data_IF_053939037144
#
_entry.id   IF_053939037144
#
_cell.length_a   1.000
_cell.length_b   1.000
_cell.length_c   1.000
_cell.angle_alpha   90.00
_cell.angle_beta   90.00
_cell.angle_gamma   90.00
#
_symmetry.space_group_name_H-M   'P 1'
#
loop_
_entity.id
_entity.type
_entity.pdbx_description
1 polymer ?
#
# COMPACT_ATOMS: atom_id res chain seq x y z
N UNK A 1 14.59 28.77 -26.44
CA UNK A 1 13.81 28.11 -25.54
C UNK A 1 14.14 26.80 -25.31
N UNK A 2 14.70 26.11 -24.54
CA UNK A 2 15.02 24.64 -24.55
C UNK A 2 13.92 23.76 -24.68
N UNK A 3 13.84 23.22 -25.84
CA UNK A 3 12.93 21.88 -26.18
C UNK A 3 12.83 20.88 -24.76
N UNK A 4 12.18 20.77 -24.68
CA UNK A 4 11.32 20.23 -23.19
C UNK A 4 11.79 18.20 -23.62
N UNK A 5 12.31 17.70 -22.79
CA UNK A 5 12.36 16.15 -22.55
C UNK A 5 11.11 15.41 -22.35
N UNK A 6 10.88 14.45 -22.86
CA UNK A 6 9.57 13.58 -22.60
C UNK A 6 9.93 12.06 -22.41
N UNK A 7 9.12 11.42 -21.22
CA UNK A 7 9.76 10.12 -20.70
C UNK A 7 8.62 9.21 -21.29
N UNK A 8 9.13 7.92 -21.25
CA UNK A 8 7.43 6.76 -20.97
C UNK A 8 7.31 7.10 -19.83
N UNK A 9 5.90 7.03 -19.98
CA UNK A 9 5.05 7.17 -18.49
C UNK A 9 4.97 5.60 -17.87
N UNK A 10 5.73 5.63 -16.34
CA UNK A 10 6.10 4.25 -15.88
C UNK A 10 4.55 3.65 -15.23
N UNK A 11 3.70 3.85 -15.94
CA UNK A 11 2.23 3.33 -15.14
C UNK A 11 1.41 3.16 -16.34
N UNK A 12 2.12 3.42 -17.82
CA UNK A 12 1.76 2.67 -19.35
C UNK A 12 2.57 1.33 -19.68
N UNK A 13 1.61 0.37 -19.48
CA UNK A 13 2.36 -0.78 -19.94
C UNK A 13 1.90 -0.76 -21.34
N UNK A 14 2.82 -1.42 -22.14
CA UNK A 14 2.34 -1.53 -23.81
C UNK A 14 2.78 -3.34 -24.12
N UNK A 15 1.84 -3.42 -25.36
CA UNK A 15 2.39 -4.65 -25.42
C UNK A 15 1.72 -5.09 -27.42
N UNK A 16 2.84 -5.79 -27.82
CA UNK A 16 3.17 -5.53 -29.89
C UNK A 16 2.18 -6.63 -29.76
N UNK A 17 0.55 -6.62 -30.64
CA UNK A 17 -0.29 -7.82 -31.32
C UNK A 17 0.57 -7.46 -33.08
N UNK A 18 -0.29 -8.35 -33.44
CA UNK A 18 0.54 -8.68 -34.84
C UNK A 18 0.74 -7.33 -35.97
N UNK A 19 -0.25 -6.42 -36.00
CA UNK A 19 -0.49 -4.92 -36.77
C UNK A 19 -0.90 -3.76 -35.41
N UNK A 20 -1.17 -3.88 -34.70
CA UNK A 20 -1.23 -2.99 -33.41
C UNK A 20 -0.64 -3.51 -32.37
N UNK A 21 -0.22 -1.82 -31.57
CA UNK A 21 -0.05 -1.57 -30.38
C UNK A 21 -0.70 -0.98 -28.83
N UNK A 22 -0.88 -2.12 -28.19
CA UNK A 22 -1.64 -1.98 -27.02
C UNK A 22 -0.80 -1.21 -26.15
N UNK A 23 -1.47 0.42 -25.67
CA UNK A 23 -0.74 1.42 -24.71
C UNK A 23 -1.70 1.33 -23.82
N UNK A 24 -1.51 0.81 -22.06
CA UNK A 24 -2.77 0.66 -21.50
C UNK A 24 -4.10 0.21 -21.70
N UNK A 25 -4.88 1.57 -21.99
CA UNK A 25 -6.10 0.85 -22.75
C UNK A 25 -6.70 1.21 -24.39
N UNK A 26 -5.18 1.60 -24.88
CA UNK A 26 -5.23 2.49 -26.26
C UNK A 26 -5.04 1.18 -26.82
N UNK A 27 -5.78 1.44 -28.25
CA UNK A 27 -4.85 0.49 -29.36
C UNK A 27 -4.89 1.03 -30.31
N UNK A 28 -3.41 1.57 -31.16
CA UNK A 28 -2.73 2.10 -32.31
C UNK A 28 -2.85 0.68 -33.12
N UNK A 29 -2.99 1.43 -34.15
CA UNK A 29 -3.31 0.17 -35.55
C UNK A 29 -2.45 0.95 -36.42
N UNK A 30 -1.79 0.18 -37.75
CA UNK A 30 -1.14 0.44 -38.92
C UNK A 30 -0.01 0.86 -38.52
N UNK A 31 0.80 2.44 -38.55
CA UNK A 31 2.44 2.69 -38.74
C UNK A 31 2.81 2.67 -37.68
N UNK A 32 2.00 3.21 -36.66
CA UNK A 32 2.59 3.12 -35.41
C UNK A 32 3.12 1.66 -34.50
N UNK A 33 2.53 1.01 -35.21
CA UNK A 33 2.62 -1.07 -34.49
C UNK A 33 4.23 -0.69 -34.81
N UNK A 34 4.61 -0.27 -36.22
CA UNK A 34 5.86 -0.25 -36.40
C UNK A 34 7.51 0.23 -36.03
N UNK A 35 6.49 1.36 -35.49
CA UNK A 35 7.45 2.33 -34.75
C UNK A 35 8.06 1.28 -33.00
N UNK A 36 7.30 0.24 -32.42
CA UNK A 36 7.48 -0.20 -31.36
C UNK A 36 8.48 -1.64 -31.92
N UNK A 37 9.57 -1.88 -31.16
CA UNK A 37 10.14 -1.61 -29.94
C UNK A 37 10.92 0.30 -30.04
N UNK A 38 11.35 0.53 -30.77
CA UNK A 38 12.74 1.77 -30.72
C UNK A 38 11.85 2.47 -30.38
N UNK A 39 10.29 3.15 -30.42
CA UNK A 39 9.79 4.34 -29.62
C UNK A 39 9.78 4.20 -28.67
N UNK A 40 9.68 2.81 -27.68
CA UNK A 40 9.58 2.70 -26.29
C UNK A 40 11.02 3.21 -25.31
N UNK A 41 11.68 2.26 -26.23
CA UNK A 41 13.43 2.26 -25.61
C UNK A 41 13.76 3.65 -25.96
N UNK A 42 13.64 4.74 -26.79
CA UNK A 42 13.89 6.02 -26.47
C UNK A 42 13.39 6.51 -25.94
N UNK A 43 12.09 6.53 -25.76
CA UNK A 43 11.24 7.80 -24.42
C UNK A 43 11.33 7.10 -23.45
N UNK A 44 11.58 6.09 -23.18
CA UNK A 44 12.04 5.13 -21.84
C UNK A 44 13.63 6.39 -21.05
N UNK A 45 14.68 6.52 -21.74
CA UNK A 45 15.81 7.43 -21.79
C UNK A 45 15.76 9.03 -21.41
N UNK A 46 14.33 9.02 -22.07
CA UNK A 46 13.42 10.81 -22.15
C UNK A 46 14.69 11.48 -23.66
N UNK A 47 13.66 11.67 -24.27
CA UNK A 47 13.56 11.92 -25.69
C UNK A 47 13.32 13.39 -25.95
N UNK A 48 14.08 14.11 -27.18
CA UNK A 48 12.86 15.27 -27.69
C UNK A 48 12.03 15.27 -28.75
N UNK A 49 11.14 16.00 -28.78
CA UNK A 49 10.33 15.50 -29.98
C UNK A 49 10.28 15.69 -31.38
N UNK A 50 11.11 16.61 -31.53
CA UNK A 50 12.71 16.67 -33.14
C UNK A 50 13.07 15.41 -33.33
N UNK A 51 13.72 14.90 -32.25
CA UNK A 51 13.86 13.67 -32.40
C UNK A 51 13.29 12.15 -32.75
N UNK A 52 12.26 12.04 -32.38
CA UNK A 52 10.87 11.09 -32.20
C UNK A 52 10.55 11.44 -33.69
N UNK A 53 9.94 12.65 -34.19
CA UNK A 53 9.58 13.31 -35.60
C UNK A 53 11.06 12.63 -36.98
N UNK A 54 12.35 13.53 -36.54
CA UNK A 54 13.33 12.87 -37.41
C UNK A 54 13.26 11.46 -37.54
N UNK A 55 12.94 10.73 -36.29
CA UNK A 55 12.60 8.77 -36.55
C UNK A 55 12.10 8.46 -37.34
N UNK A 56 10.83 8.73 -36.53
CA UNK A 56 9.63 8.07 -37.46
C UNK A 56 8.76 8.45 -38.52
N UNK A 57 8.89 9.69 -38.82
CA UNK A 57 8.18 10.41 -39.71
C UNK A 57 7.98 9.84 -40.75
N UNK A 58 8.41 8.95 -41.36
CA UNK A 58 8.71 8.04 -42.23
C UNK A 58 7.68 8.90 -44.07
N UNK A 59 7.95 10.14 -43.92
CA UNK A 59 7.80 10.66 -45.42
C UNK A 59 6.34 11.56 -44.99
N UNK A 60 5.95 11.38 -43.77
CA UNK A 60 4.38 12.20 -42.99
C UNK A 60 4.48 12.95 -41.42
N UNK A 61 5.46 14.03 -41.78
CA UNK A 61 5.87 14.95 -40.55
C UNK A 61 4.57 15.34 -39.76
N UNK A 62 3.36 15.77 -40.55
CA UNK A 62 2.05 15.85 -39.50
C UNK A 62 1.41 15.54 -38.70
N UNK A 63 1.47 13.83 -39.51
CA UNK A 63 1.06 12.54 -38.92
C UNK A 63 1.76 12.07 -37.71
N UNK A 64 3.03 12.26 -37.89
CA UNK A 64 3.86 11.74 -36.75
C UNK A 64 3.54 12.79 -35.92
N UNK A 65 3.80 14.00 -35.80
CA UNK A 65 3.71 15.11 -34.94
C UNK A 65 2.28 14.97 -34.60
N UNK A 66 0.97 14.95 -34.97
CA UNK A 66 -0.40 14.69 -34.47
C UNK A 66 -0.35 12.89 -33.15
N UNK A 67 0.30 12.24 -33.72
CA UNK A 67 0.06 11.03 -32.58
C UNK A 67 1.22 11.22 -31.72
N UNK A 68 2.45 11.76 -31.73
CA UNK A 68 2.91 12.23 -30.52
C UNK A 68 2.21 13.00 -29.85
N UNK A 69 1.45 14.09 -30.34
CA UNK A 69 0.64 14.85 -29.42
C UNK A 69 0.04 14.41 -28.53
N UNK A 70 -0.88 13.48 -29.49
CA UNK A 70 -2.20 11.99 -28.93
C UNK A 70 -1.25 11.24 -27.83
N UNK A 71 -0.48 10.84 -27.59
CA UNK A 71 0.18 10.45 -26.62
C UNK A 71 0.26 10.89 -25.59
N UNK A 72 0.88 12.34 -26.01
CA UNK A 72 1.08 13.35 -24.69
C UNK A 72 -0.04 13.58 -24.15
N UNK A 73 -1.26 13.65 -24.62
CA UNK A 73 -2.45 14.09 -24.24
C UNK A 73 -2.81 13.08 -23.19
N UNK A 74 -2.53 11.70 -23.93
CA UNK A 74 -2.95 10.72 -23.12
C UNK A 74 -2.09 9.92 -21.81
N UNK A 75 -1.04 10.99 -21.53
CA UNK A 75 -0.06 10.55 -20.45
C UNK A 75 1.18 9.33 -20.77
N UNK A 76 0.86 9.26 -22.17
CA UNK A 76 2.14 7.89 -22.68
C UNK A 76 3.25 8.50 -22.46
N UNK A 77 3.34 9.67 -22.73
CA UNK A 77 4.60 10.61 -22.97
C UNK A 77 4.03 11.67 -21.80
N UNK A 78 5.37 11.67 -20.69
CA UNK A 78 5.19 12.99 -19.54
C UNK A 78 6.57 13.37 -19.59
N UNK A 79 6.13 14.81 -19.22
CA UNK A 79 7.50 15.66 -19.15
C UNK A 79 7.93 15.68 -17.57
N UNK A 80 7.03 15.68 -16.21
CA UNK A 80 6.85 15.81 -14.83
C UNK A 80 6.39 15.02 -14.37
N UNK A 81 6.95 14.49 -13.41
CA UNK A 81 6.70 13.11 -12.26
C UNK A 81 4.81 13.54 -12.63
N UNK A 82 4.02 12.71 -12.60
CA UNK A 82 2.60 12.25 -12.57
C UNK A 82 2.42 12.13 -11.66
N UNK A 83 0.58 12.78 -11.44
CA UNK A 83 -0.01 12.96 -9.82
C UNK A 83 -0.17 12.02 -9.46
N UNK A 84 0.40 12.26 -7.82
CA UNK A 84 -0.01 11.07 -7.04
C UNK A 84 -0.95 9.85 -7.11
N UNK A 85 -2.08 10.42 -6.91
CA UNK A 85 -3.28 9.23 -7.88
C UNK A 85 -2.89 8.88 -9.31
N UNK A 86 -2.70 9.36 -10.02
CA UNK A 86 -2.13 8.55 -11.11
C UNK A 86 -1.27 7.55 -11.50
N UNK A 87 -0.15 8.04 -10.00
CA UNK A 87 0.64 7.12 -9.93
C UNK A 87 0.33 5.35 -8.84
N UNK A 88 -0.50 5.66 -8.31
CA UNK A 88 -1.52 4.40 -7.37
C UNK A 88 -2.16 4.03 -8.21
N UNK A 89 -3.10 4.69 -9.13
CA UNK A 89 -4.09 4.05 -9.66
C UNK A 89 -3.41 2.37 -10.22
N UNK A 90 -2.70 1.81 -10.77
CA UNK A 90 -2.24 0.64 -11.17
C UNK A 90 -2.23 -0.23 -9.96
N UNK A 91 -2.30 0.67 -8.52
CA UNK A 91 -2.21 -0.52 -7.50
C UNK A 91 -4.12 -0.36 -6.73
N UNK A 92 -4.59 0.59 -7.35
CA UNK A 92 -6.32 0.28 -6.92
C UNK A 92 -6.99 -0.88 -7.45
N UNK A 93 -6.11 -1.31 -8.74
CA UNK A 93 -6.57 -2.20 -9.21
C UNK A 93 -6.44 -3.49 -8.64
N UNK A 94 -5.49 -3.57 -7.56
CA UNK A 94 -4.62 -5.02 -6.97
C UNK A 94 -6.09 -4.95 -5.44
N UNK A 95 -6.47 -3.81 -5.12
CA UNK A 95 -6.95 -4.07 -4.04
C UNK A 95 -8.30 -3.76 -4.01
N UNK A 96 -8.85 -5.44 -4.46
CA UNK A 96 -10.37 -5.45 -4.21
C UNK A 96 -10.26 -5.44 -2.38
N UNK A 97 -11.61 -4.07 -2.17
CA UNK A 97 -12.23 -4.24 -1.03
C UNK A 97 -13.43 -5.18 -0.98
N UNK A 98 -13.31 -6.32 -0.26
CA UNK A 98 -14.22 -7.46 -0.29
C UNK A 98 -15.68 -6.89 1.01
N UNK A 99 -15.38 -5.82 1.40
CA UNK A 99 -16.51 -5.26 1.92
C UNK A 99 -17.12 -4.36 1.31
N UNK A 100 -18.93 -4.39 1.20
CA UNK A 100 -19.65 -3.79 1.17
C UNK A 100 -19.86 -2.53 1.19
N UNK A 101 -19.86 -1.73 0.39
CA UNK A 101 -19.84 -0.08 0.17
C UNK A 101 -21.16 0.42 0.77
N UNK A 102 -22.17 -0.62 1.77
CA UNK A 102 -23.14 -0.28 2.35
C UNK A 102 -22.86 0.62 3.36
N UNK A 103 -21.10 -0.30 4.30
CA UNK A 103 -20.87 0.07 6.04
C UNK A 103 -20.76 1.63 5.41
N UNK A 104 -20.76 2.63 4.64
CA UNK A 104 -20.65 4.21 4.82
C UNK A 104 -21.67 5.06 5.14
N UNK A 105 -23.19 3.74 4.91
CA UNK A 105 -24.26 4.80 4.61
C UNK A 105 -25.48 4.31 4.97
N UNK A 106 -25.27 3.07 5.62
CA UNK A 106 -26.27 2.87 6.63
C UNK A 106 -25.63 2.43 8.03
N UNK A 107 -25.68 2.76 9.18
CA UNK A 107 -25.86 2.73 10.33
C UNK A 107 -25.89 0.82 11.59
N UNK A 108 -26.97 0.02 11.04
CA UNK A 108 -26.82 -0.78 11.09
C UNK A 108 -25.96 -1.91 10.20
N UNK A 109 -25.47 -1.72 9.23
CA UNK A 109 -24.45 -2.37 8.29
C UNK A 109 -22.88 -2.25 9.04
N UNK A 110 -23.16 -0.54 9.54
CA UNK A 110 -21.58 -0.25 9.99
C UNK A 110 -21.31 -0.83 11.49
N UNK A 111 -22.67 -0.70 12.46
CA UNK A 111 -22.35 -1.32 13.79
C UNK A 111 -22.55 -3.18 14.02
N UNK A 112 -22.83 -3.55 12.72
CA UNK A 112 -22.78 -4.95 12.53
C UNK A 112 -21.24 -5.33 11.97
N UNK A 113 -20.77 -4.32 11.51
CA UNK A 113 -19.25 -4.64 11.18
C UNK A 113 -18.08 -4.65 12.08
N UNK A 114 -19.05 -3.58 12.76
CA UNK A 114 -18.03 -3.22 13.85
C UNK A 114 -17.97 -4.31 14.54
N UNK A 115 -19.11 -4.93 15.08
CA UNK A 115 -19.24 -5.98 16.01
C UNK A 115 -18.61 -7.00 15.36
N UNK A 116 -18.48 -7.67 14.54
CA UNK A 116 -17.57 -8.74 14.29
C UNK A 116 -16.44 -8.54 14.03
N UNK A 117 -15.85 -7.30 13.64
CA UNK A 117 -14.50 -7.03 13.93
C UNK A 117 -13.80 -6.66 15.41
N UNK A 118 -14.73 -6.70 16.35
CA UNK A 118 -14.48 -6.33 17.76
C UNK A 118 -14.34 -7.56 18.45
N UNK A 119 -15.17 -8.57 17.91
CA UNK A 119 -14.90 -10.20 18.21
C UNK A 119 -14.42 -11.11 17.51
N UNK A 120 -13.75 -10.57 16.57
CA UNK A 120 -12.71 -11.51 15.66
C UNK A 120 -11.71 -12.38 16.97
N UNK A 121 -11.67 -13.81 16.47
CA UNK A 121 -10.48 -14.54 17.32
C UNK A 121 -9.34 -15.07 15.81
N UNK A 122 -8.37 -14.57 15.98
CA UNK A 122 -7.54 -15.30 15.14
C UNK A 122 -6.94 -16.64 14.90
N UNK A 123 -7.34 -17.66 13.56
CA UNK A 123 -7.73 -18.80 13.31
C UNK A 123 -6.35 -19.31 14.04
N UNK A 124 -5.38 -19.40 14.40
CA UNK A 124 -3.93 -20.07 14.84
C UNK A 124 -4.68 -20.15 16.73
N UNK A 125 -5.19 -19.11 17.17
CA UNK A 125 -5.79 -19.32 18.71
C UNK A 125 -6.01 -20.55 19.37
N UNK A 126 -4.94 -21.54 19.98
CA UNK A 126 -5.10 -22.53 20.70
C UNK A 126 -6.17 -22.36 21.90
N UNK A 127 -6.52 -23.42 22.32
CA UNK A 127 -7.37 -24.12 23.56
C UNK A 127 -6.58 -23.58 24.91
N UNK A 128 -5.32 -23.49 24.63
CA UNK A 128 -4.29 -23.05 26.49
C UNK A 128 -4.56 -21.77 26.45
N UNK A 129 -4.75 -21.37 27.46
CA UNK A 129 -5.60 -19.81 27.87
C UNK A 129 -4.28 -19.56 28.98
N UNK A 130 -3.67 -18.24 29.19
CA UNK A 130 -2.67 -17.56 30.05
C UNK A 130 -3.30 -16.97 30.89
N UNK A 131 -3.88 -16.69 32.06
CA UNK A 131 -4.59 -15.60 32.71
C UNK A 131 -3.26 -14.07 32.65
N UNK A 132 -3.65 -13.09 32.34
CA UNK A 132 -2.86 -12.02 32.37
C UNK A 132 -3.23 -11.13 33.64
N UNK A 133 -2.28 -11.15 35.08
CA UNK A 133 -2.31 -9.77 35.42
C UNK A 133 -2.26 -8.55 35.41
N UNK A 134 -3.34 -7.39 35.56
CA UNK A 134 -3.83 -6.85 35.03
C UNK A 134 -3.59 -5.49 36.30
N UNK A 135 -3.29 -4.38 35.51
CA UNK A 135 -2.67 -3.35 36.39
C UNK A 135 -3.68 -1.89 35.98
N UNK A 136 -4.41 -0.94 36.62
CA UNK A 136 -5.28 0.26 36.29
C UNK A 136 -4.59 1.65 35.96
N UNK A 137 -3.00 1.39 36.73
CA UNK A 137 -1.93 2.48 36.29
C UNK A 137 -0.87 2.86 35.44
N UNK A 138 -1.46 3.79 34.24
CA UNK A 138 -0.46 3.75 33.43
C UNK A 138 1.52 3.72 34.10
N UNK A 139 1.95 3.46 33.50
CA UNK A 139 2.84 3.69 34.21
C UNK A 139 3.65 5.17 33.72
N UNK A 140 4.51 5.65 35.11
CA UNK A 140 5.60 6.57 34.72
C UNK A 140 6.20 7.10 33.81
N UNK A 141 6.80 5.91 33.39
CA UNK A 141 7.96 5.62 32.34
C UNK A 141 7.43 6.15 30.78
N UNK A 142 6.15 6.99 30.83
CA UNK A 142 5.98 7.51 29.31
C UNK A 142 6.96 8.69 28.99
N UNK A 143 7.21 9.41 30.32
CA UNK A 143 8.60 10.46 30.07
C UNK A 143 9.80 10.34 29.70
N UNK A 144 10.24 8.84 30.62
CA UNK A 144 11.62 8.52 30.19
C UNK A 144 12.03 7.35 29.25
N UNK A 145 10.86 7.35 28.46
CA UNK A 145 11.19 6.70 27.11
C UNK A 145 11.83 6.56 26.38
N UNK A 146 12.89 5.14 26.07
CA UNK A 146 14.25 5.07 25.51
C UNK A 146 14.29 3.59 24.69
N UNK A 147 14.72 3.70 23.70
CA UNK A 147 15.02 2.63 22.82
C UNK A 147 15.65 1.75 23.31
N UNK A 148 16.16 0.70 23.91
CA UNK A 148 16.72 -0.38 24.56
C UNK A 148 16.88 -1.82 23.76
N UNK A 149 18.72 -1.51 23.16
CA UNK A 149 18.87 -2.86 22.68
C UNK A 149 19.77 -3.97 23.33
N UNK A 150 20.45 -3.84 24.70
CA UNK A 150 21.36 -4.36 25.17
C UNK A 150 20.35 -4.99 26.20
N UNK A 151 20.00 -6.14 26.43
CA UNK A 151 19.67 -7.15 27.36
C UNK A 151 20.41 -7.51 28.49
N UNK A 152 19.60 -7.72 29.94
CA UNK A 152 20.12 -8.71 30.57
C UNK A 152 19.71 -10.18 30.07
N UNK A 153 21.06 -10.90 30.07
CA UNK A 153 20.25 -12.56 29.65
C UNK A 153 20.83 -13.30 30.65
N UNK A 154 21.00 -13.01 31.73
CA UNK A 154 21.05 -14.03 33.05
C UNK A 154 19.80 -14.08 33.81
N UNK A 155 18.94 -12.96 33.94
CA UNK A 155 17.67 -12.69 34.54
C UNK A 155 16.71 -12.66 33.94
N UNK A 156 16.24 -13.69 34.57
CA UNK A 156 14.28 -14.14 33.68
C UNK A 156 13.88 -12.67 33.95
N UNK A 157 12.87 -12.69 33.02
CA UNK A 157 11.44 -11.31 33.29
C UNK A 157 10.64 -11.79 34.20
N UNK A 158 9.77 -11.33 35.24
CA UNK A 158 9.09 -11.45 36.09
C UNK A 158 7.65 -11.87 35.74
N UNK A 159 7.28 -13.04 35.89
CA UNK A 159 5.33 -12.97 35.13
C UNK A 159 4.81 -12.14 35.29
N UNK A 160 4.44 -11.71 35.82
CA UNK A 160 4.07 -10.23 36.82
C UNK A 160 4.51 -8.71 35.61
N UNK A 161 5.23 -8.48 35.81
CA UNK A 161 6.22 -7.83 34.80
C UNK A 161 5.65 -7.65 33.78
N UNK A 162 5.42 -9.18 33.02
CA UNK A 162 5.78 -9.23 31.35
C UNK A 162 3.74 -9.12 31.25
N UNK A 163 3.13 -9.92 32.19
CA UNK A 163 1.64 -9.66 32.26
C UNK A 163 1.20 -8.18 32.19
N UNK A 164 1.66 -7.53 32.96
CA UNK A 164 1.01 -6.11 33.32
C UNK A 164 1.53 -5.48 32.14
N UNK A 165 2.57 -5.40 31.25
CA UNK A 165 3.23 -4.93 30.20
C UNK A 165 1.63 -5.12 29.33
N UNK A 166 1.63 -6.41 29.43
CA UNK A 166 0.80 -7.17 28.08
C UNK A 166 -0.63 -6.55 27.74
N UNK A 167 -1.10 -6.60 29.07
CA UNK A 167 -1.98 -6.15 29.86
C UNK A 167 -2.38 -4.80 28.96
N UNK A 168 -1.82 -3.79 29.10
CA UNK A 168 -1.83 -2.65 28.05
C UNK A 168 -2.50 -2.59 26.70
N UNK A 169 -2.00 -3.95 26.23
CA UNK A 169 -2.54 -4.50 24.70
C UNK A 169 -3.86 -5.01 24.27
N UNK A 170 -4.29 -5.43 25.67
CA UNK A 170 -5.60 -6.06 25.38
C UNK A 170 -6.59 -5.46 25.13
N UNK A 171 -7.84 -6.07 24.80
CA UNK A 171 -9.30 -5.51 24.82
C UNK A 171 -9.61 -5.56 26.06
N UNK A 172 -10.49 -4.59 26.07
CA UNK A 172 -11.21 -4.54 27.77
C UNK A 172 -12.72 -4.46 27.27
N UNK A 173 -13.22 -5.30 27.60
CA UNK A 173 -14.91 -5.23 27.59
C UNK A 173 -14.91 -4.79 28.95
N UNK A 174 -16.05 -3.75 28.52
CA UNK A 174 -17.02 -3.06 29.87
C UNK A 174 -18.62 -2.97 28.95
N UNK A 175 -18.91 -1.42 29.75
CA UNK A 175 -20.00 -1.31 28.88
C UNK A 175 -19.86 -1.05 27.19
N UNK A 176 -18.77 -1.05 26.59
CA UNK A 176 -18.05 -0.91 25.60
C UNK A 176 -17.05 -1.73 25.40
N UNK A 177 -16.54 -2.08 24.04
CA UNK A 177 -15.17 -2.87 24.02
C UNK A 177 -14.12 -1.84 23.15
N UNK A 178 -13.11 -1.54 24.08
CA UNK A 178 -12.56 -0.56 23.50
C UNK A 178 -10.69 -1.23 23.74
N UNK A 179 -9.52 -0.73 23.61
CA UNK A 179 -8.35 -0.36 23.35
C UNK A 179 -7.39 0.87 24.32
N UNK A 180 -6.29 0.47 24.79
CA UNK A 180 -5.72 1.15 25.43
C UNK A 180 -5.13 2.29 24.35
N UNK A 181 -5.05 2.47 23.09
CA UNK A 181 -4.67 3.30 21.61
C UNK A 181 -6.04 3.50 20.91
N UNK A 182 -5.70 4.62 20.03
CA UNK A 182 -6.37 4.85 19.47
C UNK A 182 -6.49 4.14 17.96
N UNK A 183 -7.96 3.94 17.63
CA UNK A 183 -7.62 3.37 16.38
C UNK A 183 -8.77 4.13 15.01
N UNK A 184 -8.92 4.07 13.92
CA UNK A 184 -9.87 4.34 12.70
C UNK A 184 -11.05 4.37 13.14
N UNK A 185 -12.20 4.78 13.09
CA UNK A 185 -13.29 3.98 13.39
C UNK A 185 -13.46 2.72 14.43
N UNK A 186 -12.96 2.82 15.88
CA UNK A 186 -12.76 1.74 16.70
C UNK A 186 -12.53 0.12 16.13
N UNK A 187 -12.10 0.07 15.14
CA UNK A 187 -12.21 -1.11 14.45
C UNK A 187 -11.08 -2.34 14.93
N UNK A 188 -10.39 -1.43 15.51
CA UNK A 188 -8.75 -2.27 15.94
C UNK A 188 -7.89 -3.41 15.78
N UNK A 189 -7.87 -2.85 13.77
CA UNK A 189 -7.29 -4.48 13.71
C UNK A 189 -6.23 -5.22 13.80
N UNK A 190 -5.07 -4.70 14.70
CA UNK A 190 -3.95 -4.97 14.96
C UNK A 190 -4.20 -5.96 15.83
N UNK A 191 -3.92 -7.29 15.60
CA UNK A 191 -3.57 -8.89 16.42
C UNK A 191 -1.95 -9.22 16.55
N UNK A 192 -2.02 -9.12 17.94
CA UNK A 192 -0.57 -9.30 18.51
C UNK A 192 0.18 -10.42 18.96
N UNK A 193 1.27 -10.78 18.59
CA UNK A 193 1.80 -11.99 18.89
C UNK A 193 2.97 -11.80 18.98
N UNK A 194 3.14 -12.78 20.76
CA UNK A 194 4.10 -12.58 21.44
C UNK A 194 5.40 -13.69 21.35
N UNK A 195 6.75 -13.31 20.60
CA UNK A 195 7.13 -14.70 20.93
C UNK A 195 8.00 -14.60 21.96
N UNK A 196 7.93 -15.99 23.07
CA UNK A 196 9.16 -15.88 24.21
C UNK A 196 9.58 -17.00 23.89
N UNK A 197 11.32 -16.66 24.07
CA UNK A 197 12.53 -17.39 23.67
C UNK A 197 12.69 -18.40 25.10
N UNK A 198 12.86 -19.58 25.13
CA UNK A 198 12.92 -20.62 26.41
C UNK A 198 14.22 -19.73 27.62
N UNK A 199 13.12 -20.17 28.44
CA UNK A 199 14.05 -19.63 30.23
C UNK A 199 14.33 -17.44 29.72
N UNK A 200 13.12 -17.06 29.47
CA UNK A 200 13.11 -15.67 29.54
C UNK A 200 12.06 -14.82 30.40
N UNK A 201 11.06 -15.42 30.82
CA UNK A 201 10.39 -15.65 31.64
C UNK A 201 10.16 -16.38 32.41
N UNK A 202 9.74 -16.04 33.98
CA UNK A 202 9.14 -16.80 34.80
C UNK A 202 8.68 -17.97 34.98
N UNK A 203 8.39 -19.07 35.13
CA UNK A 203 7.08 -20.31 35.39
C UNK A 203 6.26 -19.17 36.16
N UNK A 204 5.38 -20.34 35.15
CA UNK A 204 4.05 -19.88 36.29
C UNK A 204 3.66 -21.19 36.99
#
# INVERSE_FOLDING_TARGET
MSEKIYYWSPIKHWEKLHNEVLIGEMRFTGILSEWFPDFYFMAQKGVKISELVERFSLGNVEETQKNIELMIKNRVLVSNILHPREVFSSQEKIFSNPYSNQIRFSKEELDKYMSEQLNRTHVAARSTEIQLETTDELPTIIKERRSCRQFEMEKHISFSKFSRFLSTLKQVREEKIYYHYASAGGLYPIDIFVYIKPKRIEII
#
